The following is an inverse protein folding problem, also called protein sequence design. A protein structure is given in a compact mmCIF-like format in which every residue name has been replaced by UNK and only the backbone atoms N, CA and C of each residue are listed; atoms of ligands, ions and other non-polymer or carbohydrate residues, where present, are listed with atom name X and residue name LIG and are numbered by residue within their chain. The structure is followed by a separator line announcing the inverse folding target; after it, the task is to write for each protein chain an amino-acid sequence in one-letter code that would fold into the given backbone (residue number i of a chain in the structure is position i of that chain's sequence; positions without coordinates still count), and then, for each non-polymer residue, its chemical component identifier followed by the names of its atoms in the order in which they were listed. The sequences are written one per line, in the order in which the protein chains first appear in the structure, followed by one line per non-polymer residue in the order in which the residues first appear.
data_IF_631539312026
#
_entry.id   IF_631539312026
#
_cell.length_a   1.000
_cell.length_b   1.000
_cell.length_c   1.000
_cell.angle_alpha   90.00
_cell.angle_beta   90.00
_cell.angle_gamma   90.00
#
_symmetry.space_group_name_H-M   'P 1'
#
loop_
_entity.id
_entity.type
_entity.pdbx_description
1 polymer ?
#
# COMPACT_ATOMS: atom_id res chain seq x y z
N UNK A 1 27.85 -16.91 -1.27
CA UNK A 1 27.55 -15.69 -1.19
C UNK A 1 26.05 -14.84 -1.80
N UNK A 2 24.55 -15.15 -1.93
CA UNK A 2 23.81 -14.93 -3.15
C UNK A 2 23.57 -12.94 -3.19
N UNK A 3 23.90 -12.97 -4.45
CA UNK A 3 24.14 -11.49 -5.33
C UNK A 3 22.59 -11.59 -4.72
N UNK A 4 22.23 -9.90 -4.42
CA UNK A 4 20.72 -9.77 -4.03
C UNK A 4 20.09 -9.29 -4.98
N UNK A 5 19.05 -9.39 -4.97
CA UNK A 5 18.03 -8.68 -6.53
C UNK A 5 18.27 -7.77 -6.71
N UNK A 6 18.45 -6.60 -5.56
CA UNK A 6 18.74 -5.32 -6.18
C UNK A 6 20.10 -4.99 -7.12
N UNK A 7 21.17 -5.80 -6.57
CA UNK A 7 22.38 -5.32 -7.20
C UNK A 7 21.95 -6.29 -8.67
N UNK A 8 21.77 -7.18 -9.24
CA UNK A 8 20.91 -7.61 -10.48
C UNK A 8 20.25 -7.00 -11.16
N UNK A 9 19.11 -6.13 -10.44
CA UNK A 9 18.34 -4.86 -10.76
C UNK A 9 19.26 -3.62 -11.53
N UNK A 10 20.06 -3.58 -11.10
CA UNK A 10 21.07 -2.08 -11.29
C UNK A 10 22.06 -2.70 -11.83
N UNK A 11 22.79 -3.62 -12.23
CA UNK A 11 23.33 -4.07 -13.39
C UNK A 11 22.27 -4.33 -14.74
N UNK A 12 21.40 -4.69 -14.60
CA UNK A 12 20.32 -4.94 -15.68
C UNK A 12 20.22 -3.18 -16.58
N UNK A 13 20.07 -2.41 -15.46
CA UNK A 13 19.88 -1.52 -15.89
C UNK A 13 21.26 -0.54 -16.42
N UNK A 14 22.41 -1.05 -15.68
CA UNK A 14 23.52 -0.31 -16.71
C UNK A 14 24.05 -1.22 -17.61
N UNK A 15 23.06 -1.85 -18.60
CA UNK A 15 23.35 -2.12 -19.65
C UNK A 15 24.62 -3.28 -20.02
N UNK A 16 25.41 -3.77 -19.01
CA UNK A 16 26.47 -4.81 -19.16
C UNK A 16 26.16 -6.30 -18.99
N UNK A 17 25.18 -6.85 -19.04
CA UNK A 17 24.63 -8.07 -19.20
C UNK A 17 25.00 -8.81 -20.70
N UNK A 18 25.49 -10.24 -20.70
CA UNK A 18 26.16 -10.63 -21.73
C UNK A 18 24.70 -11.30 -22.50
N UNK A 19 24.23 -11.07 -23.84
CA UNK A 19 23.26 -11.41 -24.74
C UNK A 19 22.05 -12.70 -24.42
N UNK A 20 23.15 -13.88 -23.85
CA UNK A 20 22.46 -14.65 -22.92
C UNK A 20 21.63 -14.53 -21.89
N UNK A 21 22.41 -13.59 -20.70
CA UNK A 21 21.53 -13.24 -19.69
C UNK A 21 20.58 -12.17 -19.80
N UNK A 22 20.99 -11.47 -20.49
CA UNK A 22 19.91 -10.30 -20.80
C UNK A 22 18.32 -11.03 -21.61
N UNK A 23 18.25 -11.69 -22.23
CA UNK A 23 17.50 -13.30 -22.79
C UNK A 23 16.96 -14.14 -21.88
N UNK A 24 17.72 -14.86 -20.54
CA UNK A 24 17.75 -15.54 -19.70
C UNK A 24 16.77 -14.39 -18.93
N UNK A 25 16.92 -13.03 -18.28
CA UNK A 25 16.53 -12.58 -17.70
C UNK A 25 15.40 -11.69 -18.16
N UNK A 26 15.07 -11.55 -19.22
CA UNK A 26 13.65 -11.24 -20.26
C UNK A 26 12.62 -12.04 -20.02
N UNK A 27 13.69 -13.83 -20.58
CA UNK A 27 12.20 -14.65 -20.35
C UNK A 27 12.09 -15.13 -18.93
N UNK A 28 12.61 -14.62 -17.68
CA UNK A 28 12.22 -14.51 -16.33
C UNK A 28 11.57 -13.55 -15.99
N UNK A 29 11.90 -12.32 -16.73
CA UNK A 29 10.82 -11.14 -16.10
C UNK A 29 9.60 -11.14 -16.87
N UNK A 30 9.46 -12.06 -18.25
CA UNK A 30 7.98 -12.22 -19.12
C UNK A 30 7.78 -13.13 -18.12
N UNK A 31 7.96 -14.25 -17.70
CA UNK A 31 7.01 -15.01 -16.82
C UNK A 31 6.38 -14.32 -15.31
N UNK A 32 7.48 -13.30 -15.20
CA UNK A 32 7.30 -12.37 -13.85
C UNK A 32 6.65 -11.28 -13.97
N UNK A 33 5.90 -11.23 -15.36
CA UNK A 33 5.37 -10.09 -15.69
C UNK A 33 4.06 -10.03 -16.27
N UNK A 34 2.48 -9.24 -15.75
CA UNK A 34 1.70 -9.51 -16.31
C UNK A 34 0.92 -8.16 -16.64
N UNK A 35 -0.09 -8.01 -17.65
CA UNK A 35 -0.46 -6.69 -18.20
C UNK A 35 -1.55 -5.92 -17.41
N UNK A 36 -1.41 -4.73 -16.56
CA UNK A 36 -2.04 -4.29 -15.64
C UNK A 36 -2.19 -2.85 -16.17
N UNK A 37 -3.98 -2.70 -16.26
CA UNK A 37 -4.03 -1.07 -16.31
C UNK A 37 -3.67 -0.27 -15.42
N UNK A 38 -2.95 1.06 -15.85
CA UNK A 38 -2.81 2.44 -14.93
C UNK A 38 -4.14 3.04 -14.42
N UNK A 39 -3.51 2.94 -13.21
CA UNK A 39 -4.72 3.71 -12.63
C UNK A 39 -5.36 5.00 -12.97
N UNK A 40 -4.61 5.87 -13.76
CA UNK A 40 -4.70 7.23 -14.12
C UNK A 40 -5.06 7.50 -15.21
N UNK A 41 -4.57 6.33 -16.10
CA UNK A 41 -4.55 6.81 -17.65
C UNK A 41 -5.50 5.40 -18.31
N UNK A 42 -6.04 4.60 -17.80
CA UNK A 42 -6.31 3.34 -17.90
C UNK A 42 -5.39 2.73 -18.82
N UNK A 43 -4.24 3.29 -19.40
CA UNK A 43 -3.19 2.25 -20.09
C UNK A 43 -2.63 1.37 -19.82
N UNK A 44 -2.49 -0.08 -20.53
CA UNK A 44 -1.70 -1.03 -19.61
C UNK A 44 -0.25 -1.08 -19.79
N UNK A 45 0.46 -1.38 -18.98
CA UNK A 45 1.77 -1.82 -18.42
C UNK A 45 1.94 -2.89 -17.79
N UNK A 46 2.97 -2.97 -17.99
CA UNK A 46 3.31 -4.64 -17.51
C UNK A 46 3.72 -4.26 -16.02
N UNK A 47 3.09 -5.10 -14.97
CA UNK A 47 3.40 -4.94 -13.61
C UNK A 47 4.65 -6.31 -13.28
N UNK A 48 5.57 -6.28 -12.44
CA UNK A 48 6.16 -7.35 -12.33
C UNK A 48 5.60 -8.32 -10.75
N UNK A 49 4.92 -9.22 -10.74
CA UNK A 49 4.45 -9.90 -10.01
C UNK A 49 5.02 -10.04 -8.79
N UNK A 50 5.22 -9.98 -7.99
CA UNK A 50 5.72 -9.90 -6.46
C UNK A 50 4.96 -11.30 -6.14
N UNK A 51 5.07 -12.20 -5.42
CA UNK A 51 4.62 -13.45 -4.83
C UNK A 51 3.75 -13.10 -3.49
N UNK A 52 3.73 -11.20 -3.28
CA UNK A 52 3.09 -10.92 -2.22
C UNK A 52 2.45 -10.08 -1.92
N UNK A 53 1.00 -10.10 -3.15
CA UNK A 53 0.02 -9.26 -2.52
C UNK A 53 -0.42 -8.11 -3.60
N UNK A 54 0.58 -7.28 -3.50
CA UNK A 54 0.87 -5.65 -4.19
C UNK A 54 1.91 -5.88 -5.26
N UNK A 55 1.78 -5.33 -6.36
CA UNK A 55 2.72 -4.22 -7.32
C UNK A 55 2.43 -2.94 -7.45
N UNK A 56 3.70 -2.91 -7.37
CA UNK A 56 3.75 -0.79 -8.15
C UNK A 56 4.39 -0.63 -9.11
N UNK A 57 4.07 -0.52 -10.31
CA UNK A 57 4.53 0.60 -11.32
C UNK A 57 4.21 1.77 -11.69
N UNK A 58 5.05 2.62 -12.29
CA UNK A 58 4.98 3.92 -12.99
C UNK A 58 4.67 3.60 -14.08
N UNK A 59 3.29 4.37 -14.45
CA UNK A 59 2.91 4.08 -15.88
C UNK A 59 4.35 5.24 -16.79
N UNK A 60 4.64 4.79 -17.85
CA UNK A 60 5.78 5.32 -18.48
C UNK A 60 5.19 6.93 -19.64
N UNK A 61 3.91 6.60 -19.96
CA UNK A 61 3.12 7.34 -20.53
C UNK A 61 2.55 9.11 -19.75
N UNK A 62 1.83 8.59 -18.37
CA UNK A 62 1.51 9.74 -17.54
C UNK A 62 2.02 9.83 -16.54
N UNK A 63 2.99 9.12 -15.77
CA UNK A 63 4.00 8.80 -14.46
C UNK A 63 3.29 8.77 -13.53
N UNK A 64 2.26 8.15 -13.81
CA UNK A 64 0.98 8.10 -12.66
C UNK A 64 1.58 6.71 -12.17
N UNK A 65 1.70 6.52 -10.25
CA UNK A 65 2.27 5.68 -9.99
C UNK A 65 0.87 4.61 -9.34
N UNK A 66 0.81 3.67 -9.94
CA UNK A 66 -0.73 2.35 -9.78
C UNK A 66 -0.09 1.71 -8.72
N UNK A 67 -0.93 0.61 -8.31
CA UNK A 67 -0.71 0.17 -7.09
C UNK A 67 -2.01 -0.94 -7.89
N UNK A 68 -0.99 -2.04 -8.16
CA UNK A 68 -2.47 -3.34 -8.09
C UNK A 68 -1.68 -5.10 -8.13
N UNK A 69 -2.71 -5.36 -7.13
CA UNK A 69 -2.58 -6.71 -6.52
C UNK A 69 -4.20 -7.51 -6.26
N UNK A 70 -4.27 -8.58 -5.46
CA UNK A 70 -5.66 -8.92 -5.04
C UNK A 70 -6.24 -8.77 -3.61
N UNK A 71 -7.05 -7.60 -3.38
CA UNK A 71 -7.83 -7.74 -2.57
C UNK A 71 -9.09 -8.80 -2.29
N UNK A 72 -9.11 -9.28 -1.24
CA UNK A 72 -10.37 -10.29 -1.35
C UNK A 72 -11.02 -11.26 -2.10
N UNK A 73 -9.55 -11.53 -3.26
CA UNK A 73 -9.38 -12.23 -4.09
C UNK A 73 -9.88 -11.88 -5.34
N UNK A 74 -10.29 -10.49 -5.64
CA UNK A 74 -10.49 -9.73 -6.81
C UNK A 74 -9.56 -8.68 -7.18
N UNK A 75 -9.31 -8.73 -8.82
CA UNK A 75 -8.39 -7.77 -9.04
C UNK A 75 -8.64 -5.94 -8.11
N UNK A 76 -7.99 -5.77 -7.57
CA UNK A 76 -7.84 -4.47 -7.00
C UNK A 76 -6.47 -3.19 -7.84
N UNK A 77 -6.59 -2.19 -7.93
CA UNK A 77 -6.01 -1.15 -8.92
C UNK A 77 -6.59 0.08 -8.08
N UNK A 78 -5.17 0.56 -7.10
CA UNK A 78 -5.08 1.51 -6.51
C UNK A 78 -4.11 2.80 -7.39
N UNK A 79 -4.48 4.08 -7.74
CA UNK A 79 -3.63 5.25 -8.22
C UNK A 79 -3.08 5.98 -6.77
N UNK A 80 -1.72 6.61 -6.93
CA UNK A 80 -1.41 7.44 -6.08
C UNK A 80 -1.78 8.57 -5.64
N UNK A 81 -2.42 9.21 -6.46
CA UNK A 81 -3.28 10.34 -6.30
C UNK A 81 -4.60 9.69 -5.04
N UNK A 82 -4.99 8.44 -5.76
CA UNK A 82 -6.43 8.08 -5.19
C UNK A 82 -5.70 7.64 -3.61
N UNK A 83 -4.98 6.84 -3.52
CA UNK A 83 -4.10 6.51 -1.98
C UNK A 83 -4.37 7.86 -1.01
N UNK A 84 -3.29 8.92 -1.46
CA UNK A 84 -2.66 9.89 -0.85
C UNK A 84 -4.23 10.53 -0.16
N UNK A 85 -5.04 10.48 -1.38
CA UNK A 85 -6.60 10.86 -0.73
C UNK A 85 -7.50 10.05 0.19
N UNK A 86 -7.48 9.07 0.37
CA UNK A 86 -8.07 7.85 1.17
C UNK A 86 -6.97 7.96 2.46
N UNK A 87 -5.92 8.26 2.71
CA UNK A 87 -5.17 8.36 3.78
C UNK A 87 -5.47 9.92 4.19
N UNK A 88 -5.91 11.02 3.44
CA UNK A 88 -6.20 12.75 3.84
C UNK A 88 -7.66 12.15 4.82
N UNK A 89 -8.50 11.17 3.92
CA UNK A 89 -9.72 11.25 4.37
C UNK A 89 -9.80 10.25 6.23
N UNK A 90 -8.84 9.00 5.97
CA UNK A 90 -8.52 8.42 7.32
C UNK A 90 -7.84 9.73 8.35
N UNK A 91 -7.47 10.07 7.96
CA UNK A 91 -6.73 10.99 8.73
C UNK A 91 -8.06 12.36 9.57
N UNK A 92 -8.67 12.27 8.78
CA UNK A 92 -9.85 13.85 9.25
C UNK A 92 -10.98 12.79 10.09
N UNK A 93 -11.35 11.74 9.52
CA UNK A 93 -12.36 10.64 10.06
C UNK A 93 -12.62 10.54 11.28
N UNK A 94 -13.52 10.32 12.29
CA UNK A 94 -13.78 10.11 13.44
C UNK A 94 -13.93 8.69 13.52
N UNK A 95 -12.74 8.17 14.70
CA UNK A 95 -12.83 6.82 14.97
C UNK A 95 -13.13 6.74 16.67
N UNK A 96 -13.19 5.02 16.82
CA UNK A 96 -13.71 5.22 17.40
C UNK A 96 -13.44 3.62 18.07
N UNK A 97 -13.31 3.77 19.51
CA UNK A 97 -12.79 2.77 19.95
C UNK A 97 -13.47 0.98 19.98
N UNK A 98 -12.56 0.31 19.41
CA UNK A 98 -13.36 -0.91 19.43
C UNK A 98 -13.47 -2.09 20.43
N UNK A 99 -13.10 -1.81 21.77
CA UNK A 99 -13.39 -1.65 23.03
C UNK A 99 -14.70 -1.19 24.10
N UNK A 100 -14.42 0.10 23.47
CA UNK A 100 -15.49 0.95 24.37
C UNK A 100 -16.70 1.75 23.22
N UNK A 101 -17.61 1.08 23.50
CA UNK A 101 -18.56 1.34 22.16
C UNK A 101 -18.79 2.41 22.43
N UNK A 102 -19.26 3.35 21.25
CA UNK A 102 -19.73 5.02 21.02
C UNK A 102 -18.67 5.99 21.65
N UNK A 103 -17.08 5.17 22.17
CA UNK A 103 -15.81 6.24 22.48
C UNK A 103 -15.37 6.75 21.23
N UNK A 104 -15.22 8.18 21.10
CA UNK A 104 -14.87 8.47 20.39
C UNK A 104 -12.95 8.34 20.57
N UNK A 105 -11.84 8.08 20.19
CA UNK A 105 -10.96 8.26 19.90
C UNK A 105 -9.86 9.56 19.19
N UNK A 106 -8.89 9.71 20.52
CA UNK A 106 -7.86 10.20 19.55
C UNK A 106 -6.70 9.75 18.80
N UNK A 107 -6.55 10.39 17.95
CA UNK A 107 -5.96 9.74 16.86
C UNK A 107 -4.43 10.44 17.35
N UNK A 108 -3.81 9.66 17.04
CA UNK A 108 -2.33 9.93 17.55
C UNK A 108 -1.09 10.14 15.88
N UNK A 109 -1.62 9.25 15.15
CA UNK A 109 -1.18 9.19 13.92
C UNK A 109 -1.91 8.02 12.79
N UNK A 110 -1.89 8.58 11.47
CA UNK A 110 -2.52 7.50 10.72
C UNK A 110 -1.36 7.55 9.17
N UNK A 111 -0.85 6.03 9.16
CA UNK A 111 0.16 6.02 8.35
C UNK A 111 -0.02 4.96 7.78
N UNK A 112 0.26 4.44 6.25
CA UNK A 112 -0.11 3.57 5.24
C UNK A 112 0.79 2.39 5.96
N UNK A 113 0.41 1.26 5.54
CA UNK A 113 1.06 -0.10 5.81
C UNK A 113 1.88 0.01 4.62
N UNK A 114 3.22 -0.46 4.93
CA UNK A 114 4.26 -0.33 3.92
C UNK A 114 4.22 -1.59 3.30
N UNK A 115 3.67 -2.84 3.49
CA UNK A 115 3.66 -4.02 2.99
C UNK A 115 2.44 -4.05 2.31
N UNK A 116 1.31 -3.51 2.81
CA UNK A 116 -0.01 -2.99 2.01
C UNK A 116 -0.42 -1.73 1.87
N UNK A 117 0.08 -0.97 0.54
CA UNK A 117 -0.75 0.01 0.08
C UNK A 117 -2.40 0.81 -0.29
N UNK A 118 -3.03 -0.84 0.05
CA UNK A 118 -4.64 -0.41 0.30
C UNK A 118 -4.98 -0.34 1.79
N UNK A 119 -4.22 -0.29 2.77
CA UNK A 119 -4.00 -0.62 4.40
C UNK A 119 -3.36 0.80 4.78
N UNK A 120 -4.13 1.28 6.04
CA UNK A 120 -3.70 2.16 6.87
C UNK A 120 -4.12 2.00 8.03
N UNK A 121 -2.89 2.08 8.94
CA UNK A 121 -2.62 1.97 10.58
C UNK A 121 -2.99 3.52 11.43
N UNK A 122 -3.91 2.87 11.75
CA UNK A 122 -4.23 4.39 12.47
C UNK A 122 -4.07 3.59 14.38
N UNK A 123 -2.90 4.85 14.68
CA UNK A 123 -2.80 4.50 16.07
C UNK A 123 -3.68 5.73 17.07
N UNK A 124 -4.28 5.02 17.89
CA UNK A 124 -5.29 5.91 19.19
C UNK A 124 -4.65 5.96 20.37
N UNK A 125 -5.54 6.51 20.96
CA UNK A 125 -5.30 6.71 22.46
C UNK A 125 -7.04 6.81 23.23
N UNK A 126 -7.51 5.82 23.71
CA UNK A 126 -8.51 5.69 24.50
C UNK A 126 -8.53 6.60 26.27
N UNK A 127 -9.66 7.65 26.07
CA UNK A 127 -9.66 7.76 27.17
C UNK A 127 -11.23 7.97 27.63
N UNK A 128 -11.65 7.53 28.56
CA UNK A 128 -12.90 6.86 29.14
C UNK A 128 -13.02 8.47 30.69
N UNK A 129 -13.96 9.12 30.23
CA UNK A 129 -14.60 9.80 31.23
C UNK A 129 -14.99 9.03 32.83
N UNK A 130 -14.06 9.04 33.82
CA UNK A 130 -14.69 8.94 35.43
C UNK A 130 -15.14 10.01 36.03
N UNK A 131 -16.54 10.09 35.94
CA UNK A 131 -17.38 11.56 36.15
C UNK A 131 -16.78 12.34 35.80
N UNK A 132 -18.03 13.50 36.56
CA UNK A 132 -18.25 14.40 35.92
C UNK A 132 -16.64 16.05 35.32
N UNK A 133 -15.48 15.38 35.59
CA UNK A 133 -14.32 16.19 35.68
C UNK A 133 -13.23 15.36 35.27
N UNK A 134 -12.57 14.52 35.46
CA UNK A 134 -11.57 13.54 35.14
C UNK A 134 -11.74 12.87 33.85
N UNK A 135 -11.33 12.67 32.77
CA UNK A 135 -11.04 11.85 31.71
C UNK A 135 -9.25 11.14 31.81
N UNK A 136 -9.17 9.70 32.23
CA UNK A 136 -8.77 9.16 32.22
C UNK A 136 -7.82 8.33 30.96
N UNK A 137 -6.91 8.03 30.79
CA UNK A 137 -6.07 6.95 29.71
C UNK A 137 -6.77 5.59 29.96
N UNK A 138 -7.43 5.53 29.01
CA UNK A 138 -7.98 3.55 29.32
C UNK A 138 -7.17 3.19 28.56
N UNK A 139 -6.59 3.16 27.64
CA UNK A 139 -5.44 3.08 26.55
C UNK A 139 -4.97 2.96 25.07
N UNK A 140 -4.30 2.75 24.98
CA UNK A 140 -3.68 2.95 23.10
C UNK A 140 -3.99 1.54 22.41
N UNK A 141 -4.59 2.27 21.18
CA UNK A 141 -4.44 0.94 20.28
C UNK A 141 -4.16 0.72 18.97
N UNK A 142 -4.10 0.31 18.14
CA UNK A 142 -4.24 0.46 16.62
C UNK A 142 -5.53 0.33 15.85
N UNK A 143 -5.91 0.71 14.89
CA UNK A 143 -7.18 0.19 13.98
C UNK A 143 -6.67 -0.27 12.60
N UNK A 144 -6.22 -1.10 12.11
CA UNK A 144 -6.28 -1.30 11.03
C UNK A 144 -7.23 -1.20 9.88
N UNK A 145 -7.11 -0.51 8.78
CA UNK A 145 -8.21 0.25 7.81
C UNK A 145 -8.24 -0.33 6.34
N UNK A 146 -8.98 -0.71 5.60
CA UNK A 146 -8.54 -1.00 4.34
C UNK A 146 -8.93 0.64 3.77
N UNK A 147 -8.35 0.77 3.10
CA UNK A 147 -8.46 2.23 2.11
C UNK A 147 -9.41 1.69 1.29
N UNK A 148 -9.52 0.50 0.75
CA UNK A 148 -11.00 0.71 -0.50
C UNK A 148 -12.03 0.02 0.20
N UNK A 149 -12.51 -0.11 1.42
CA UNK A 149 -13.42 -0.28 2.23
C UNK A 149 -13.50 1.04 2.47
N UNK A 150 -13.10 2.75 2.05
CA UNK A 150 -13.54 3.55 2.65
C UNK A 150 -13.63 4.21 1.07
N UNK A 151 -13.66 3.53 0.23
CA UNK A 151 -15.19 4.23 -0.68
C UNK A 151 -16.34 3.92 -1.10
#
# INVERSE_FOLDING_TARGET
MSRTEAELLAEFNAGHASEERAVLARALLAEALWEAPCACCGRTAFAAERAAGWSRFECPECHGVTWVGRHDGALAVLSGSRRRELLREARRRAWYCPEHDGTRVRVVAVESDPLDPSAAVVRYVCRRSRGWFRSARAHTGVIRVSLLAME
#
